data_IF_040943826982
#
_entry.id   IF_040943826982
#
_cell.length_a   1.000
_cell.length_b   1.000
_cell.length_c   1.000
_cell.angle_alpha   90.00
_cell.angle_beta   90.00
_cell.angle_gamma   90.00
#
_symmetry.space_group_name_H-M   'P 1'
#
loop_
_entity.id
_entity.type
_entity.pdbx_description
1 polymer ?
#
# COMPACT_ATOMS: atom_id res chain seq x y z
N UNK A 1 -41.28 15.89 -22.92
CA UNK A 1 -39.80 15.47 -23.34
C UNK A 1 -39.11 14.19 -22.71
N UNK A 2 -39.19 13.02 -23.39
CA UNK A 2 -38.08 12.54 -22.98
C UNK A 2 -36.34 12.76 -22.60
N UNK A 3 -36.01 12.69 -21.00
CA UNK A 3 -34.81 12.74 -21.02
C UNK A 3 -34.17 11.57 -21.50
N UNK A 4 -33.12 11.08 -22.35
CA UNK A 4 -32.51 9.99 -22.60
C UNK A 4 -31.49 10.48 -21.23
N UNK A 5 -31.79 9.32 -20.13
CA UNK A 5 -30.67 9.37 -19.25
C UNK A 5 -29.35 8.79 -20.19
N UNK A 6 -28.07 9.07 -19.57
CA UNK A 6 -27.32 8.63 -20.99
C UNK A 6 -26.60 7.43 -19.60
N UNK A 7 -27.06 6.16 -20.07
CA UNK A 7 -26.72 4.87 -19.40
C UNK A 7 -25.30 5.11 -19.70
N UNK A 8 -24.54 5.37 -19.38
CA UNK A 8 -22.59 4.62 -19.29
C UNK A 8 -22.86 3.38 -18.76
N UNK A 9 -21.95 2.72 -19.46
CA UNK A 9 -21.96 1.21 -18.66
C UNK A 9 -21.49 1.43 -17.53
N UNK A 10 -21.40 0.16 -16.42
CA UNK A 10 -21.23 0.31 -15.05
C UNK A 10 -19.57 -0.12 -14.94
N UNK A 11 -19.12 0.30 -14.33
CA UNK A 11 -17.52 0.40 -13.82
C UNK A 11 -16.83 -1.00 -13.49
N UNK A 12 -15.91 -1.63 -13.97
CA UNK A 12 -15.62 -2.92 -13.62
C UNK A 12 -14.18 -2.91 -13.07
N UNK A 13 -13.84 -1.77 -12.90
CA UNK A 13 -12.30 -1.78 -11.88
C UNK A 13 -12.53 -0.58 -10.85
N UNK A 14 -11.48 -0.79 -10.23
CA UNK A 14 -11.18 -0.14 -8.92
C UNK A 14 -10.59 1.15 -9.33
N UNK A 15 -12.03 2.64 -9.20
CA UNK A 15 -11.20 3.87 -8.72
C UNK A 15 -9.68 3.96 -8.07
N UNK A 16 -9.00 5.16 -8.88
CA UNK A 16 -8.04 5.44 -8.48
C UNK A 16 -7.69 6.26 -7.34
N UNK A 17 -9.12 7.17 -7.08
CA UNK A 17 -7.87 8.43 -6.63
C UNK A 17 -9.73 8.76 -5.94
N UNK A 18 -9.77 9.36 -4.69
CA UNK A 18 -10.98 10.26 -3.78
C UNK A 18 -11.16 11.46 -4.55
N UNK A 19 -12.41 11.77 -4.11
CA UNK A 19 -12.95 12.72 -4.80
C UNK A 19 -11.98 14.20 -4.38
N UNK A 20 -12.46 15.64 -4.96
CA UNK A 20 -12.09 16.51 -3.92
C UNK A 20 -11.94 16.80 -3.31
N UNK A 21 -13.26 16.72 -2.60
CA UNK A 21 -14.41 16.72 -1.51
C UNK A 21 -13.91 15.93 -0.53
N UNK A 22 -13.13 14.96 -0.70
CA UNK A 22 -12.39 14.11 0.39
C UNK A 22 -11.58 14.58 1.13
N UNK A 23 -11.68 14.89 2.78
CA UNK A 23 -10.42 15.93 3.41
C UNK A 23 -10.57 14.88 4.50
N UNK A 24 -9.51 14.23 4.16
CA UNK A 24 -8.40 13.04 5.28
C UNK A 24 -8.28 14.02 7.11
N UNK A 25 -8.59 13.55 7.71
CA UNK A 25 -8.14 13.89 9.18
C UNK A 25 -6.23 14.19 9.00
N UNK A 26 -6.89 15.54 9.13
CA UNK A 26 -5.14 15.37 9.61
C UNK A 26 -4.33 14.57 11.09
N UNK A 27 -3.07 14.07 11.19
CA UNK A 27 -3.05 13.29 11.86
C UNK A 27 -2.56 14.85 13.03
N UNK A 28 -2.79 14.26 14.38
CA UNK A 28 -2.38 15.13 15.50
C UNK A 28 -1.30 15.27 15.84
N UNK A 29 -0.53 16.94 15.60
CA UNK A 29 0.80 17.04 16.59
C UNK A 29 0.91 15.99 17.80
N UNK A 30 2.24 15.10 17.77
CA UNK A 30 3.07 14.55 18.71
C UNK A 30 3.11 15.62 19.78
N UNK A 31 2.79 15.23 21.14
CA UNK A 31 3.19 15.87 22.53
C UNK A 31 4.75 15.93 22.46
N UNK A 32 5.46 16.53 23.42
CA UNK A 32 7.07 15.99 23.37
C UNK A 32 7.10 14.89 24.23
N UNK A 33 6.39 14.50 25.05
CA UNK A 33 6.61 12.98 25.38
C UNK A 33 6.34 12.02 24.33
N UNK A 34 5.31 11.94 23.69
CA UNK A 34 5.01 11.27 22.08
C UNK A 34 6.29 11.35 21.07
N UNK A 35 7.05 12.37 20.68
CA UNK A 35 8.24 12.19 20.07
C UNK A 35 9.31 11.74 20.73
N UNK A 36 9.67 11.96 22.00
CA UNK A 36 10.98 10.88 22.85
C UNK A 36 10.38 9.69 22.36
N UNK A 37 9.37 9.20 22.76
CA UNK A 37 8.74 7.76 22.64
C UNK A 37 8.57 7.28 20.98
N UNK A 38 8.46 8.26 20.50
CA UNK A 38 9.24 7.66 18.82
C UNK A 38 10.61 7.93 18.83
N UNK A 39 11.31 9.00 18.87
CA UNK A 39 12.42 8.81 18.77
C UNK A 39 13.45 7.58 19.24
N UNK A 40 13.08 7.19 20.36
CA UNK A 40 13.68 5.92 20.54
C UNK A 40 13.24 4.64 20.02
N UNK A 41 11.59 5.05 19.95
CA UNK A 41 11.30 3.47 19.31
C UNK A 41 11.88 3.16 17.55
N UNK A 42 12.40 4.35 17.07
CA UNK A 42 12.80 4.57 15.47
C UNK A 42 14.32 4.08 15.85
N UNK A 43 15.01 4.52 16.88
CA UNK A 43 16.28 4.39 16.83
C UNK A 43 16.54 2.74 17.50
N UNK A 44 15.67 2.17 18.20
CA UNK A 44 15.91 0.54 18.40
C UNK A 44 15.82 0.20 16.94
N UNK A 45 14.36 0.67 16.61
CA UNK A 45 14.30 0.06 14.93
C UNK A 45 14.84 0.12 13.95
N UNK A 46 15.77 0.82 14.03
CA UNK A 46 17.17 1.24 13.12
C UNK A 46 18.53 0.66 13.28
N UNK A 47 18.76 -0.26 14.86
CA UNK A 47 19.12 -0.63 15.28
C UNK A 47 19.11 -2.31 14.65
N UNK A 48 18.10 -2.85 14.39
CA UNK A 48 17.69 -4.13 13.73
C UNK A 48 18.76 -4.74 12.42
N UNK A 49 19.59 -5.54 12.34
CA UNK A 49 20.43 -6.51 11.83
C UNK A 49 18.98 -7.39 11.22
N UNK A 50 18.97 -8.41 11.90
CA UNK A 50 18.37 -10.03 11.75
C UNK A 50 16.49 -9.56 12.33
N UNK A 51 15.99 -10.45 11.78
CA UNK A 51 14.80 -11.01 12.16
C UNK A 51 15.34 -13.03 12.16
N UNK A 52 14.71 -13.01 13.28
CA UNK A 52 14.41 -14.62 13.65
C UNK A 52 12.88 -15.28 13.79
N UNK A 53 12.58 -16.03 12.66
CA UNK A 53 11.30 -16.83 12.73
C UNK A 53 11.75 -18.03 12.75
N UNK A 54 10.48 -18.75 12.29
CA UNK A 54 10.57 -20.71 12.24
C UNK A 54 11.30 -20.61 10.73
N UNK A 55 11.31 -19.96 9.87
CA UNK A 55 12.19 -19.83 8.84
C UNK A 55 13.63 -20.05 9.07
N UNK A 56 14.04 -19.56 10.28
CA UNK A 56 15.44 -19.12 10.48
C UNK A 56 15.67 -17.59 10.89
N UNK A 57 16.92 -17.57 10.94
CA UNK A 57 17.39 -16.09 11.33
C UNK A 57 17.76 -15.31 9.69
N UNK A 58 17.73 -14.52 9.25
CA UNK A 58 18.08 -13.66 8.43
C UNK A 58 18.52 -12.06 8.20
N UNK A 59 19.13 -10.82 7.57
CA UNK A 59 18.84 -9.86 7.71
C UNK A 59 17.45 -9.25 7.38
N UNK A 60 17.25 -7.88 7.49
CA UNK A 60 15.97 -7.45 7.47
C UNK A 60 15.87 -6.95 5.82
N UNK A 61 14.96 -7.30 5.05
CA UNK A 61 15.04 -7.02 3.73
C UNK A 61 14.82 -5.95 3.19
N UNK A 62 14.64 -4.75 2.31
CA UNK A 62 14.22 -3.50 1.74
C UNK A 62 13.19 -3.58 2.15
N UNK A 63 12.01 -4.87 1.45
CA UNK A 63 10.68 -4.17 2.00
C UNK A 63 9.99 -3.95 3.37
N UNK A 64 10.81 -4.54 4.43
CA UNK A 64 10.60 -5.14 5.89
C UNK A 64 11.15 -3.07 6.43
N UNK A 65 12.22 -3.01 5.75
CA UNK A 65 13.07 -1.63 5.68
C UNK A 65 12.02 -0.35 5.23
N UNK A 66 11.26 -0.92 4.19
CA UNK A 66 10.13 0.42 3.24
C UNK A 66 8.72 0.17 4.27
N UNK A 67 8.59 -1.21 5.11
CA UNK A 67 7.32 -1.02 5.86
C UNK A 67 7.09 -0.74 7.03
N UNK A 68 8.76 -0.12 7.60
CA UNK A 68 9.27 0.41 9.05
C UNK A 68 9.34 2.11 9.00
N UNK A 69 8.22 2.69 8.00
CA UNK A 69 7.77 3.89 7.99
C UNK A 69 7.68 4.62 9.11
N UNK A 70 7.51 6.19 9.04
CA UNK A 70 7.60 6.87 10.58
C UNK A 70 5.86 6.46 11.35
N UNK A 71 4.98 6.48 9.87
CA UNK A 71 3.30 5.87 10.52
C UNK A 71 3.48 5.00 10.79
N UNK A 72 4.15 3.64 10.71
CA UNK A 72 3.98 2.10 10.75
C UNK A 72 4.56 2.34 12.54
N UNK A 73 5.39 3.52 12.63
CA UNK A 73 6.23 2.91 14.12
C UNK A 73 4.68 3.81 15.21
N UNK A 74 4.61 4.67 14.31
CA UNK A 74 3.57 5.40 14.96
C UNK A 74 2.25 4.32 15.54
N UNK A 75 1.49 3.97 14.43
CA UNK A 75 0.56 2.87 14.85
C UNK A 75 0.84 1.93 15.87
N UNK A 76 1.63 1.40 15.87
CA UNK A 76 2.20 0.33 16.36
C UNK A 76 2.51 1.36 18.65
N UNK A 77 3.13 2.44 18.47
CA UNK A 77 2.95 2.78 19.68
C UNK A 77 1.27 3.49 19.98
N UNK A 78 0.56 3.83 18.99
CA UNK A 78 -0.72 3.99 19.85
C UNK A 78 -1.23 2.98 20.20
N UNK A 79 -1.12 1.85 19.29
CA UNK A 79 -1.91 0.76 19.30
C UNK A 79 -1.38 0.07 20.59
N UNK A 80 -0.45 0.16 21.54
CA UNK A 80 0.24 0.13 23.21
C UNK A 80 -0.02 1.13 23.98
N UNK A 81 -0.75 1.98 23.62
CA UNK A 81 -0.83 3.31 24.59
C UNK A 81 -0.16 3.96 24.83
N UNK A 82 1.09 4.21 24.44
CA UNK A 82 2.22 4.45 24.24
C UNK A 82 3.14 4.25 24.88
N UNK A 83 3.21 2.71 25.26
CA UNK A 83 3.99 1.88 25.78
C UNK A 83 5.73 1.57 25.17
N UNK A 84 6.26 1.72 25.04
CA UNK A 84 7.62 1.94 24.02
C UNK A 84 8.18 0.34 23.66
N UNK A 85 8.12 -0.71 25.00
CA UNK A 85 8.49 -1.48 25.06
C UNK A 85 7.64 -2.61 24.40
N UNK A 86 6.51 -2.25 24.66
CA UNK A 86 5.19 -3.01 24.12
C UNK A 86 5.18 -2.70 23.09
N UNK A 87 5.61 -2.03 22.29
CA UNK A 87 5.27 -1.27 20.44
C UNK A 87 6.70 -1.78 20.09
N UNK A 88 7.68 -2.21 20.28
CA UNK A 88 9.07 -2.79 19.63
C UNK A 88 8.93 -3.91 19.39
N UNK A 89 8.17 -4.86 20.84
CA UNK A 89 7.82 -6.10 21.15
C UNK A 89 7.14 -6.41 19.94
N UNK A 90 6.09 -5.83 19.93
CA UNK A 90 4.81 -6.11 19.20
C UNK A 90 4.97 -5.64 16.95
N UNK A 91 5.63 -4.56 17.20
CA UNK A 91 6.56 -4.45 15.84
C UNK A 91 7.34 -5.68 14.96
N UNK A 92 7.96 -6.33 16.00
CA UNK A 92 9.08 -7.34 16.00
C UNK A 92 8.04 -8.34 15.67
N UNK A 93 7.53 -8.61 16.89
CA UNK A 93 6.57 -9.88 16.58
C UNK A 93 5.77 -10.03 14.94
N UNK A 94 5.28 -8.70 14.81
CA UNK A 94 4.99 -8.68 13.09
C UNK A 94 6.04 -9.29 11.95
N UNK A 95 7.39 -8.58 12.40
CA UNK A 95 7.79 -9.00 11.55
C UNK A 95 8.35 -10.50 11.18
N UNK A 96 8.18 -11.18 12.26
CA UNK A 96 8.24 -12.46 12.85
C UNK A 96 7.37 -12.80 11.81
N UNK A 97 5.41 -12.64 12.10
CA UNK A 97 4.58 -12.92 11.89
C UNK A 97 4.59 -13.08 10.23
N UNK A 98 4.97 -11.90 9.72
CA UNK A 98 4.97 -11.79 7.81
C UNK A 98 6.08 -12.63 7.05
N UNK A 99 7.02 -13.06 8.04
CA UNK A 99 8.37 -13.83 7.37
C UNK A 99 7.34 -15.36 7.51
N UNK A 100 7.06 -15.72 8.60
CA UNK A 100 6.27 -17.46 8.92
C UNK A 100 4.98 -17.38 8.40
N UNK A 101 4.16 -16.29 8.04
CA UNK A 101 2.77 -16.55 7.43
C UNK A 101 3.15 -16.15 6.24
N UNK A 102 4.32 -16.21 5.57
CA UNK A 102 4.29 -15.57 4.13
C UNK A 102 3.77 -14.50 3.05
N UNK A 103 3.60 -13.46 4.25
CA UNK A 103 2.60 -12.20 3.51
C UNK A 103 3.08 -11.93 2.04
N UNK A 104 4.72 -11.76 1.88
CA UNK A 104 5.10 -10.89 0.51
C UNK A 104 5.35 -12.43 -0.51
N UNK A 105 4.78 -13.53 -0.12
CA UNK A 105 4.96 -14.80 -1.05
C UNK A 105 3.44 -15.22 -1.25
N UNK A 106 2.18 -14.17 -1.12
CA UNK A 106 0.74 -14.57 -1.36
C UNK A 106 1.01 -13.68 -2.55
N UNK A 107 1.13 -14.68 -3.99
CA UNK A 107 0.47 -14.50 -4.77
C UNK A 107 -0.50 -14.10 -5.59
N UNK A 108 -1.08 -12.88 -6.82
CA UNK A 108 -2.68 -12.63 -7.14
C UNK A 108 -3.05 -13.88 -7.63
N UNK A 109 -2.22 -14.86 -8.56
CA UNK A 109 -2.91 -16.41 -9.35
C UNK A 109 -3.40 -17.32 -7.98
N UNK A 110 -2.25 -17.47 -6.71
CA UNK A 110 -2.79 -18.28 -5.96
C UNK A 110 -4.18 -17.96 -4.93
N UNK A 111 -4.54 -16.37 -4.82
CA UNK A 111 -5.66 -16.00 -3.83
C UNK A 111 -6.79 -15.74 -5.25
N UNK A 112 -6.27 -15.42 -6.30
CA UNK A 112 -7.64 -15.41 -7.50
C UNK A 112 -8.95 -15.93 -7.41
N UNK A 113 -8.60 -17.31 -7.28
CA UNK A 113 -10.16 -18.18 -7.31
C UNK A 113 -10.85 -17.96 -6.05
N UNK A 114 -10.28 -17.64 -5.02
CA UNK A 114 -10.98 -17.04 -3.58
C UNK A 114 -12.05 -15.86 -4.11
N UNK A 115 -11.66 -15.38 -4.91
CA UNK A 115 -12.03 -13.53 -5.44
C UNK A 115 -12.77 -13.57 -6.41
N UNK A 116 -13.07 -14.77 -7.60
CA UNK A 116 -13.78 -14.97 -8.20
C UNK A 116 -15.36 -14.32 -8.33
N UNK A 117 -15.83 -14.31 -7.31
CA UNK A 117 -17.29 -13.96 -7.10
C UNK A 117 -17.36 -12.76 -6.59
N UNK A 118 -16.56 -11.55 -6.44
CA UNK A 118 -16.28 -10.37 -5.63
C UNK A 118 -16.91 -10.15 -4.30
N UNK A 119 -16.19 -11.42 -3.36
CA UNK A 119 -16.64 -11.47 -2.14
C UNK A 119 -16.11 -10.38 -1.29
N UNK A 120 -14.49 -10.23 -2.29
CA UNK A 120 -13.64 -8.57 -1.86
C UNK A 120 -13.44 -7.94 -2.33
N UNK A 121 -13.85 -6.40 -2.46
CA UNK A 121 -13.60 -5.35 -3.44
C UNK A 121 -13.15 -4.27 -2.74
N UNK A 122 -11.97 -3.62 -3.12
CA UNK A 122 -12.07 -2.44 -3.15
C UNK A 122 -12.58 -1.18 -4.40
N UNK A 123 -13.04 -0.31 -3.40
CA UNK A 123 -13.58 0.58 -4.31
C UNK A 123 -13.97 1.72 -3.95
N UNK A 124 -13.25 2.76 -4.85
CA UNK A 124 -13.43 4.05 -4.12
C UNK A 124 -13.01 4.14 -2.59
N UNK A 125 -13.60 5.99 -2.54
CA UNK A 125 -12.85 6.14 -0.96
C UNK A 125 -14.26 6.73 -0.41
N UNK A 126 -14.32 6.79 0.97
CA UNK A 126 -14.87 7.80 2.07
C UNK A 126 -14.57 9.44 1.84
N UNK A 127 -15.46 9.94 2.66
CA UNK A 127 -15.21 11.44 2.73
C UNK A 127 -13.95 11.91 3.37
N UNK A 128 -13.27 10.89 3.99
CA UNK A 128 -11.60 11.36 4.56
C UNK A 128 -10.83 10.64 3.36
N UNK A 129 -11.40 10.11 2.54
CA UNK A 129 -9.84 9.82 1.72
C UNK A 129 -9.46 7.86 1.87
N UNK A 130 -10.36 7.55 3.09
CA UNK A 130 -10.02 5.82 3.28
C UNK A 130 -10.11 5.05 2.14
N UNK A 131 -9.50 4.39 1.13
CA UNK A 131 -9.99 3.23 0.65
C UNK A 131 -11.28 2.51 1.20
N UNK A 132 -12.37 2.47 -0.02
CA UNK A 132 -13.24 1.53 0.95
C UNK A 132 -13.05 -0.10 0.47
N UNK A 133 -13.07 -0.58 1.84
CA UNK A 133 -12.58 -2.65 1.11
C UNK A 133 -14.26 -2.89 1.55
N UNK A 134 -14.98 -3.46 0.16
CA UNK A 134 -16.06 -4.18 0.53
C UNK A 134 -15.82 -5.61 0.85
N UNK A 135 -16.45 -6.14 2.35
CA UNK A 135 -16.68 -7.26 2.55
C UNK A 135 -18.09 -7.63 1.96
N UNK A 136 -18.25 -9.07 1.31
CA UNK A 136 -19.68 -9.32 0.98
C UNK A 136 -19.89 -10.86 1.04
N UNK A 137 -20.04 -11.55 2.59
CA UNK A 137 -19.87 -12.84 2.74
C UNK A 137 -20.84 -13.45 2.20
N UNK A 138 -22.18 -13.03 1.70
CA UNK A 138 -23.05 -13.88 1.04
C UNK A 138 -22.59 -14.37 -0.57
N UNK A 139 -21.45 -14.05 -1.40
CA UNK A 139 -20.72 -14.36 -2.02
C UNK A 139 -20.09 -15.26 -2.25
N UNK A 140 -19.62 -16.08 -0.89
CA UNK A 140 -18.79 -17.21 -0.72
C UNK A 140 -18.57 -17.74 -1.16
N UNK A 141 -17.58 -18.44 -2.24
CA UNK A 141 -17.43 -18.89 -3.26
C UNK A 141 -16.83 -20.50 -2.84
N UNK A 142 -15.97 -20.32 -2.05
CA UNK A 142 -15.06 -21.78 -1.79
C UNK A 142 -15.32 -22.75 -0.52
N UNK A 143 -15.02 -24.11 -0.35
CA UNK A 143 -14.80 -24.48 0.94
C UNK A 143 -14.01 -23.94 1.55
N UNK A 144 -14.10 -24.10 2.99
CA UNK A 144 -13.29 -23.05 4.43
C UNK A 144 -12.07 -24.01 4.49
N UNK A 145 -10.89 -23.14 4.25
CA UNK A 145 -9.62 -23.43 3.65
C UNK A 145 -8.74 -22.15 4.36
N UNK A 146 -7.66 -22.39 4.60
CA UNK A 146 -6.04 -21.41 5.08
C UNK A 146 -6.32 -20.29 4.00
N UNK A 147 -6.21 -20.31 2.81
CA UNK A 147 -6.68 -19.99 1.52
C UNK A 147 -7.86 -18.76 2.07
N UNK A 148 -8.69 -18.96 2.19
CA UNK A 148 -9.55 -17.88 2.27
C UNK A 148 -8.99 -16.68 3.97
N UNK A 149 -7.67 -17.20 4.74
CA UNK A 149 -7.57 -16.30 5.51
C UNK A 149 -6.59 -15.87 4.74
N UNK A 150 -5.54 -16.21 3.97
CA UNK A 150 -4.55 -15.97 3.33
C UNK A 150 -5.31 -14.42 2.08
N UNK A 151 -6.08 -15.00 1.23
CA UNK A 151 -6.66 -13.65 1.00
C UNK A 151 -7.56 -12.53 1.37
N UNK A 152 -8.26 -12.51 2.64
CA UNK A 152 -8.38 -11.58 3.56
C UNK A 152 -6.98 -10.86 3.88
N UNK A 153 -5.84 -11.67 4.40
CA UNK A 153 -4.10 -11.02 4.54
C UNK A 153 -3.85 -10.10 2.95
N UNK A 154 -4.14 -11.02 1.71
CA UNK A 154 -3.95 -10.48 0.68
C UNK A 154 -4.64 -9.00 0.61
N UNK A 155 -5.95 -8.94 0.71
CA UNK A 155 -6.36 -7.86 0.37
C UNK A 155 -6.23 -6.53 1.75
N UNK A 156 -6.07 -7.30 2.53
CA UNK A 156 -5.90 -6.04 3.68
C UNK A 156 -4.47 -5.49 3.05
N UNK A 157 -3.31 -6.10 2.89
CA UNK A 157 -2.30 -5.22 1.78
C UNK A 157 -2.45 -4.68 0.43
N UNK A 158 -3.48 -5.15 -0.23
CA UNK A 158 -3.89 -4.13 -1.87
C UNK A 158 -4.61 -3.27 -0.99
N UNK A 159 -5.40 -3.11 0.59
CA UNK A 159 -5.50 -1.79 0.29
C UNK A 159 -5.01 -0.80 1.43
N UNK A 160 -3.84 -1.02 1.70
CA UNK A 160 -3.23 -0.54 2.42
C UNK A 160 -2.08 -0.17 1.20
N UNK A 161 -1.97 -0.79 0.00
CA UNK A 161 -1.32 -0.36 -1.45
C UNK A 161 -2.04 0.53 -2.13
N UNK A 162 -3.37 0.64 -2.13
CA UNK A 162 -4.57 1.92 -2.77
C UNK A 162 -4.38 3.30 -1.14
N UNK A 163 -4.23 3.45 -0.45
CA UNK A 163 -4.10 4.43 0.47
C UNK A 163 -3.38 5.64 0.03
N UNK A 164 -4.13 6.94 0.10
CA UNK A 164 -3.59 8.01 -0.80
C UNK A 164 -2.98 8.75 0.42
N UNK A 165 -1.63 9.64 0.57
CA UNK A 165 -1.05 10.60 1.61
C UNK A 165 -1.91 10.58 2.25
N UNK A 166 -1.69 11.26 3.73
CA UNK A 166 -2.37 11.74 4.71
C UNK A 166 -3.13 10.21 5.42
N UNK A 167 -3.88 9.44 4.69
CA UNK A 167 -4.14 7.99 5.08
C UNK A 167 -3.68 7.30 5.70
N UNK A 168 -3.88 6.52 6.56
CA UNK A 168 -3.08 5.66 7.49
C UNK A 168 -4.90 4.55 7.57
N UNK A 169 -5.64 4.32 7.26
CA UNK A 169 -6.86 3.90 7.88
C UNK A 169 -8.18 3.55 6.99
N UNK A 170 -8.29 1.98 6.79
CA UNK A 170 -9.71 1.84 5.30
C UNK A 170 -10.65 2.27 5.45
N UNK A 171 -12.29 2.21 5.05
CA UNK A 171 -13.07 2.03 5.53
C UNK A 171 -13.94 1.12 5.25
N UNK A 172 -14.45 -0.14 5.93
CA UNK A 172 -14.75 -1.48 5.95
C UNK A 172 -16.30 -1.20 5.48
N UNK A 173 -16.36 -1.81 4.46
CA UNK A 173 -17.95 -1.84 4.14
C UNK A 173 -18.36 -3.25 3.63
N UNK A 174 -19.42 -3.64 4.72
CA UNK A 174 -19.58 -5.28 4.98
C UNK A 174 -21.19 -4.67 4.55
N UNK A 175 -21.90 -6.22 3.80
CA UNK A 175 -22.84 -6.38 3.21
C UNK A 175 -23.41 -7.98 3.28
N UNK A 176 -24.12 -7.81 4.66
CA UNK A 176 -24.57 -9.12 4.96
C UNK A 176 -25.73 -9.88 3.96
N UNK A 177 -26.12 -8.99 3.18
CA UNK A 177 -27.18 -9.71 2.04
C UNK A 177 -26.62 -11.12 1.64
N UNK A 178 -27.60 -11.64 1.77
CA UNK A 178 -27.62 -13.46 1.74
C UNK A 178 -27.37 -13.51 -0.21
N UNK A 179 -26.67 -14.70 -0.31
CA UNK A 179 -27.13 -15.24 -2.03
C UNK A 179 -28.15 -16.28 -1.83
N UNK A 180 -28.73 -16.55 -3.11
CA UNK A 180 -29.55 -18.09 -3.55
C UNK A 180 -28.90 -18.85 -2.68
N UNK A 181 -28.09 -19.47 -2.90
CA UNK A 181 -27.18 -20.51 -2.38
C UNK A 181 -26.89 -20.55 -1.06
N UNK A 182 -26.80 -19.57 -0.72
CA UNK A 182 -26.29 -19.30 1.30
C UNK A 182 -26.90 -18.27 1.90
N UNK A 183 -27.47 -18.98 2.91
CA UNK A 183 -28.10 -18.23 4.01
C UNK A 183 -27.44 -18.05 5.22
N UNK A 184 -26.65 -18.72 5.62
CA UNK A 184 -25.25 -18.68 6.55
C UNK A 184 -24.17 -18.09 5.77
N UNK A 185 -23.86 -17.07 6.76
CA UNK A 185 -23.09 -16.51 5.86
C UNK A 185 -21.56 -15.86 6.63
N UNK A 186 -22.12 -16.14 8.43
CA UNK A 186 -20.85 -16.50 8.77
C UNK A 186 -19.50 -16.97 8.76
N UNK A 187 -18.60 -17.06 9.16
CA UNK A 187 -17.52 -17.30 9.49
C UNK A 187 -17.64 -18.58 10.48
N UNK A 188 -16.69 -19.60 10.08
CA UNK A 188 -16.54 -20.60 11.38
C UNK A 188 -15.57 -20.45 12.26
N UNK A 189 -16.29 -20.39 13.81
CA UNK A 189 -15.78 -20.03 14.97
C UNK A 189 -13.75 -20.03 15.05
N UNK A 190 -13.22 -21.32 14.66
CA UNK A 190 -11.93 -21.15 14.04
C UNK A 190 -11.19 -20.07 13.34
N UNK A 191 -11.60 -20.09 12.26
CA UNK A 191 -11.22 -18.67 11.32
C UNK A 191 -11.88 -17.61 11.98
N UNK A 192 -12.51 -17.18 12.31
CA UNK A 192 -13.13 -16.15 12.93
C UNK A 192 -11.86 -15.82 14.29
N UNK A 193 -11.38 -16.51 14.86
CA UNK A 193 -10.82 -16.39 15.53
C UNK A 193 -9.07 -16.14 15.12
N UNK A 194 -8.64 -17.38 14.49
CA UNK A 194 -7.52 -17.20 13.50
C UNK A 194 -7.47 -15.30 13.23
N UNK A 195 -8.89 -15.27 12.42
CA UNK A 195 -8.46 -13.59 11.53
C UNK A 195 -8.45 -12.38 12.67
N UNK A 196 -9.43 -12.78 13.68
CA UNK A 196 -9.16 -11.47 15.15
C UNK A 196 -8.03 -11.65 15.44
N UNK A 197 -7.44 -12.61 15.56
CA UNK A 197 -5.95 -12.27 16.11
C UNK A 197 -4.89 -11.89 15.13
N UNK A 198 -4.74 -11.95 14.03
CA UNK A 198 -4.41 -11.41 12.72
C UNK A 198 -4.81 -9.54 12.93
N UNK A 199 -5.76 -9.46 12.62
CA UNK A 199 -5.93 -7.97 12.89
C UNK A 199 -6.05 -7.16 14.08
N UNK A 200 -6.22 -8.22 15.21
CA UNK A 200 -5.69 -7.34 16.67
C UNK A 200 -3.96 -7.46 16.59
N UNK A 201 -3.41 -8.07 16.08
CA UNK A 201 -1.76 -8.60 16.46
C UNK A 201 -0.80 -7.27 15.39
N UNK A 202 -1.54 -7.89 14.38
CA UNK A 202 -0.38 -6.88 13.19
C UNK A 202 -1.04 -6.48 12.28
N UNK A 203 -2.26 -5.64 12.53
CA UNK A 203 -2.64 -4.98 11.79
C UNK A 203 -3.41 -3.30 12.80
N UNK A 204 -2.54 -3.07 13.68
CA UNK A 204 -2.90 -2.20 14.60
C UNK A 204 -3.39 -0.98 13.90
N UNK A 205 -4.27 -0.31 14.49
CA UNK A 205 -5.18 1.11 14.06
C UNK A 205 -5.29 1.95 12.18
N UNK A 206 -5.60 0.18 11.79
CA UNK A 206 -5.98 0.35 10.48
C UNK A 206 -7.35 0.68 10.20
N UNK A 207 -8.61 0.04 11.13
CA UNK A 207 -9.71 0.89 11.19
C UNK A 207 -10.07 1.89 11.30
N UNK A 208 -10.65 2.66 10.53
CA UNK A 208 -11.04 4.18 10.10
C UNK A 208 -12.56 4.22 10.96
N UNK A 209 -13.34 3.38 10.03
CA UNK A 209 -14.81 3.22 10.10
C UNK A 209 -15.33 1.73 9.43
N UNK A 210 -16.41 1.49 10.17
CA UNK A 210 -17.33 0.29 9.49
C UNK A 210 -18.85 0.21 9.48
N UNK A 211 -19.59 0.59 7.74
CA UNK A 211 -20.31 0.84 7.24
C UNK A 211 -21.01 -0.53 6.82
N UNK A 212 -22.01 -0.77 7.39
CA UNK A 212 -22.29 -2.58 7.79
C UNK A 212 -24.33 -2.19 7.42
N UNK A 213 -24.33 -3.12 6.72
CA UNK A 213 -26.17 -3.02 5.89
C UNK A 213 -26.53 -4.71 6.07
N UNK A 214 -27.76 -4.49 5.48
CA UNK A 214 -28.45 -6.14 5.57
C UNK A 214 -28.30 -7.03 6.69
N UNK A 215 -28.05 -6.45 7.97
CA UNK A 215 -27.44 -7.15 9.27
C UNK A 215 -28.78 -8.50 9.60
N UNK A 216 -28.38 -9.72 9.35
CA UNK A 216 -29.54 -10.58 10.00
C UNK A 216 -29.74 -10.55 11.15
N UNK A 217 -31.29 -10.66 11.61
CA UNK A 217 -31.15 -10.01 12.96
C UNK A 217 -30.26 -11.49 14.21
N UNK A 218 -30.08 -12.45 13.85
CA UNK A 218 -29.12 -13.80 13.85
C UNK A 218 -27.31 -12.73 14.58
N UNK A 219 -27.54 -12.03 13.59
CA UNK A 219 -26.15 -11.58 13.52
C UNK A 219 -25.86 -10.66 14.74
N UNK A 220 -26.44 -9.76 14.73
CA UNK A 220 -26.92 -8.95 16.03
C UNK A 220 -26.32 -9.71 17.30
N UNK A 221 -27.16 -11.10 17.18
CA UNK A 221 -26.56 -11.88 18.69
C UNK A 221 -24.92 -12.10 18.61
N UNK A 222 -24.58 -12.71 17.38
CA UNK A 222 -23.03 -12.57 17.22
C UNK A 222 -22.19 -11.15 17.84
N UNK A 223 -22.80 -10.20 17.64
CA UNK A 223 -22.46 -8.99 17.14
C UNK A 223 -22.62 -8.40 19.06
N UNK A 224 -23.59 -8.91 19.48
CA UNK A 224 -23.64 -8.62 21.23
C UNK A 224 -22.66 -9.43 21.85
N UNK A 225 -22.48 -10.81 21.47
CA UNK A 225 -21.00 -11.30 21.86
C UNK A 225 -19.94 -11.17 22.24
N UNK A 226 -19.36 -10.39 20.98
CA UNK A 226 -18.30 -10.18 20.81
C UNK A 226 -18.40 -8.28 21.45
N UNK A 227 -19.20 -7.54 21.01
CA UNK A 227 -18.57 -6.19 21.77
C UNK A 227 -18.31 -5.64 22.98
N UNK A 228 -18.47 -6.59 24.04
CA UNK A 228 -17.95 -6.28 25.83
C UNK A 228 -16.17 -6.64 25.35
N UNK A 229 -15.32 -7.44 24.19
CA UNK A 229 -14.38 -7.42 23.87
C UNK A 229 -13.71 -6.40 22.81
N UNK A 230 -14.64 -5.38 22.33
CA UNK A 230 -14.62 -4.34 21.30
C UNK A 230 -14.50 -2.80 22.56
N UNK A 231 -13.58 -2.22 22.12
CA UNK A 231 -13.08 -1.04 22.77
C UNK A 231 -13.91 -0.02 22.39
N UNK A 232 -14.58 1.00 23.01
CA UNK A 232 -15.41 1.48 23.09
C UNK A 232 -14.88 2.68 21.91
N UNK A 233 -13.80 3.18 21.32
CA UNK A 233 -13.43 4.05 20.47
C UNK A 233 -13.50 3.36 19.33
N UNK A 234 -13.29 1.64 19.37
CA UNK A 234 -13.83 0.70 18.18
C UNK A 234 -15.56 0.58 18.18
N UNK A 235 -16.01 0.92 18.85
CA UNK A 235 -17.81 0.88 18.80
C UNK A 235 -18.12 2.39 18.59
N UNK A 236 -17.51 3.43 18.33
CA UNK A 236 -17.59 4.56 18.16
C UNK A 236 -17.59 4.45 16.35
N UNK A 237 -16.66 3.29 15.67
CA UNK A 237 -16.36 3.25 14.05
C UNK A 237 -17.11 2.74 13.68
N UNK A 238 -18.76 2.12 14.35
CA UNK A 238 -19.35 0.61 13.62
C UNK A 238 -20.35 1.58 13.54
N UNK A 239 -21.10 1.68 11.80
CA UNK A 239 -22.45 2.28 11.31
C UNK A 239 -23.32 1.31 10.97
N UNK A 240 -25.00 1.30 11.22
CA UNK A 240 -25.43 -0.05 11.15
C UNK A 240 -26.87 0.43 10.68
N UNK A 241 -26.62 0.29 9.30
CA UNK A 241 -27.93 0.50 8.37
C UNK A 241 -28.36 1.72 8.45
N UNK A 242 -27.36 2.81 8.23
CA UNK A 242 -27.71 4.16 8.52
C UNK A 242 -27.40 4.81 6.44
N UNK A 243 -27.71 5.84 6.37
CA UNK A 243 -27.66 6.36 5.02
C UNK A 243 -26.05 6.52 4.42
N UNK A 244 -25.44 5.39 3.71
CA UNK A 244 -24.02 5.30 3.92
C UNK A 244 -23.66 6.60 3.14
N UNK A 245 -24.03 7.00 2.36
CA UNK A 245 -23.84 8.49 1.55
C UNK A 245 -23.63 9.80 2.44
N UNK A 246 -23.83 9.35 3.70
CA UNK A 246 -23.16 10.17 4.95
C UNK A 246 -21.74 10.29 5.20
N UNK A 247 -21.36 9.30 4.72
CA UNK A 247 -19.70 8.53 5.21
C UNK A 247 -19.10 8.93 3.75
N UNK A 248 -19.66 8.21 2.66
CA UNK A 248 -19.19 7.96 1.26
C UNK A 248 -19.39 8.79 0.56
N UNK A 249 -18.68 9.33 -0.60
CA UNK A 249 -19.61 10.39 -1.73
C UNK A 249 -20.45 9.30 -2.53
N UNK A 250 -21.26 9.93 -3.23
CA UNK A 250 -22.31 8.43 -3.80
C UNK A 250 -21.76 8.19 -5.14
N UNK A 251 -20.93 9.27 -5.92
CA UNK A 251 -19.95 8.76 -7.13
C UNK A 251 -18.83 7.85 -6.47
N UNK A 252 -18.65 7.88 -5.50
CA UNK A 252 -17.98 6.57 -4.98
C UNK A 252 -18.24 5.40 -4.06
N UNK A 253 -19.92 5.51 -3.60
CA UNK A 253 -20.45 4.30 -3.06
C UNK A 253 -20.95 3.73 -4.17
N UNK A 254 -20.57 2.41 -3.90
CA UNK A 254 -21.78 1.03 -4.81
C UNK A 254 -23.49 1.26 -4.87
N UNK A 255 -23.77 0.95 -5.58
CA UNK A 255 -24.92 0.48 -5.66
C UNK A 255 -25.68 -0.10 -4.69
N UNK A 256 -24.89 -1.15 -4.64
CA UNK A 256 -25.31 -1.97 -3.68
C UNK A 256 -25.13 -1.23 -2.34
N UNK A 257 -24.92 -0.64 -1.67
CA UNK A 257 -24.72 0.24 -0.57
C UNK A 257 -25.50 1.74 -1.13
N UNK A 258 -26.74 1.90 -1.55
CA UNK A 258 -27.54 2.61 -2.68
C UNK A 258 -27.26 4.08 -2.51
N UNK A 259 -25.36 4.23 -2.84
CA UNK A 259 -24.83 4.76 -3.56
C UNK A 259 -25.47 5.38 -4.94
N UNK A 260 -24.68 5.71 -5.71
CA UNK A 260 -24.53 6.24 -7.20
C UNK A 260 -23.58 6.11 -8.01
N UNK A 261 -22.91 4.81 -7.66
CA UNK A 261 -21.75 4.30 -8.49
C UNK A 261 -22.09 2.96 -9.12
N UNK A 262 -22.52 2.77 -9.90
CA UNK A 262 -22.90 2.04 -10.67
C UNK A 262 -21.54 0.98 -11.35
N UNK A 263 -21.30 0.08 -10.44
CA UNK A 263 -20.35 -1.13 -10.49
C UNK A 263 -21.00 -2.39 -10.61
N UNK A 264 -20.23 -3.19 -11.66
CA UNK A 264 -19.76 -4.46 -11.88
C UNK A 264 -19.19 -5.37 -11.71
N UNK A 265 -18.72 -6.80 -10.93
CA UNK A 265 -17.83 -7.01 -10.46
C UNK A 265 -17.65 -9.11 -11.74
N UNK A 266 -16.76 -8.47 -12.16
CA UNK A 266 -16.39 -9.14 -13.99
C UNK A 266 -15.01 -9.37 -13.33
N UNK A 267 -13.80 -10.39 -12.64
CA UNK A 267 -13.03 -11.40 -12.28
C UNK A 267 -12.00 -11.08 -13.49
N UNK A 268 -12.35 -11.15 -14.45
CA UNK A 268 -11.18 -10.91 -15.76
C UNK A 268 -10.72 -9.93 -16.22
N UNK A 269 -11.72 -8.54 -15.53
CA UNK A 269 -11.53 -7.45 -15.42
C UNK A 269 -10.87 -6.92 -14.80
N UNK A 270 -12.05 -7.10 -13.46
CA UNK A 270 -11.01 -6.40 -11.84
C UNK A 270 -10.07 -6.87 -11.70
N UNK A 271 -9.82 -7.56 -11.18
CA UNK A 271 -8.50 -8.45 -10.99
C UNK A 271 -7.65 -7.91 -11.47
N UNK A 272 -7.06 -7.72 -12.48
CA UNK A 272 -5.72 -7.70 -13.31
C UNK A 272 -5.46 -6.30 -13.22
N UNK A 273 -6.92 -5.57 -13.29
CA UNK A 273 -6.82 -3.79 -13.30
C UNK A 273 -6.49 -3.46 -11.54
N UNK A 274 -7.02 -4.01 -10.52
CA UNK A 274 -6.51 -4.17 -8.96
C UNK A 274 -5.47 -4.31 -8.94
N UNK A 275 -4.57 -5.26 -9.47
CA UNK A 275 -3.47 -5.60 -9.31
C UNK A 275 -2.41 -4.96 -9.81
N UNK A 276 -1.99 -4.63 -11.18
CA UNK A 276 -1.54 -3.47 -11.57
C UNK A 276 -1.33 -2.29 -11.21
N UNK A 277 -3.26 -1.88 -10.47
CA UNK A 277 -2.49 -0.51 -9.70
C UNK A 277 -2.31 -0.35 -7.86
N UNK A 278 -2.08 -1.36 -7.35
CA UNK A 278 -1.39 -1.35 -6.70
C UNK A 278 -0.16 -2.19 -6.50
N UNK A 279 0.27 -2.61 -7.77
CA UNK A 279 1.80 -2.93 -8.38
C UNK A 279 2.46 -1.42 -8.60
N UNK A 280 1.90 -0.87 -9.14
CA UNK A 280 2.17 0.42 -10.19
C UNK A 280 2.53 1.48 -8.51
N UNK A 281 1.28 1.21 -7.65
CA UNK A 281 1.76 2.29 -5.87
C UNK A 281 2.93 1.51 -5.31
N UNK A 282 3.08 0.36 -5.22
CA UNK A 282 4.35 -0.34 -4.21
C UNK A 282 5.31 0.28 -5.03
N UNK A 283 5.76 0.29 -6.25
CA UNK A 283 7.01 0.37 -7.22
C UNK A 283 6.92 2.17 -7.32
N UNK A 284 6.25 2.49 -7.18
CA UNK A 284 6.28 4.34 -7.18
C UNK A 284 6.45 4.57 -5.64
N UNK A 285 6.24 4.10 -4.54
CA UNK A 285 6.46 4.01 -3.20
C UNK A 285 8.30 3.69 -3.08
N UNK A 286 8.39 3.17 -3.87
CA UNK A 286 10.10 2.11 -3.35
C UNK A 286 11.04 2.99 -4.19
N UNK A 287 10.96 3.90 -5.09
CA UNK A 287 11.22 4.43 -6.12
C UNK A 287 11.61 5.81 -5.23
N UNK A 288 10.50 6.37 -4.79
CA UNK A 288 10.99 7.56 -4.07
C UNK A 288 11.56 6.96 -2.61
N UNK A 289 11.66 5.75 -1.98
CA UNK A 289 11.67 5.55 -0.96
C UNK A 289 14.12 5.63 -0.98
N UNK A 290 14.48 4.71 -1.95
CA UNK A 290 15.09 5.04 -3.13
C UNK A 290 16.00 6.62 -2.93
N UNK A 291 15.04 6.92 -4.01
CA UNK A 291 15.24 8.71 -3.50
C UNK A 291 15.99 9.10 -2.27
N UNK A 292 15.14 9.22 -1.56
CA UNK A 292 14.85 8.91 -0.16
C UNK A 292 15.97 8.35 0.79
N UNK A 293 17.08 7.71 0.20
CA UNK A 293 18.08 7.21 0.84
C UNK A 293 17.99 5.81 1.38
N UNK A 294 17.01 5.47 1.25
CA UNK A 294 16.35 4.19 2.06
C UNK A 294 16.36 3.88 3.18
N UNK A 295 15.35 4.63 3.99
CA UNK A 295 15.67 5.14 5.54
C UNK A 295 14.42 4.09 5.65
N UNK A 296 14.83 3.53 7.15
CA UNK A 296 13.68 3.16 8.11
C UNK A 296 13.41 4.56 8.96
N UNK A 297 12.23 4.70 9.17
CA UNK A 297 11.31 5.80 9.08
C UNK A 297 10.86 6.54 8.48
N UNK A 298 10.90 6.73 7.43
CA UNK A 298 10.75 7.48 6.27
C UNK A 298 9.26 7.55 6.16
N UNK A 299 8.31 9.10 5.92
CA UNK A 299 6.91 9.76 5.74
C UNK A 299 6.47 9.11 4.43
N UNK A 300 5.18 8.25 5.49
CA UNK A 300 4.21 7.46 4.28
C UNK A 300 3.67 8.77 3.05
N UNK A 301 3.66 9.90 3.55
CA UNK A 301 3.28 10.86 2.63
C UNK A 301 4.20 11.91 1.49
N UNK A 302 5.40 11.46 2.17
CA UNK A 302 6.95 11.51 0.98
C UNK A 302 6.83 10.64 0.24
N UNK A 303 6.62 9.23 0.67
CA UNK A 303 6.55 8.17 -0.29
C UNK A 303 5.33 7.78 -1.18
N UNK A 304 4.31 8.69 -0.84
CA UNK A 304 3.00 9.08 -1.78
C UNK A 304 3.07 10.36 -2.79
N UNK A 305 4.42 10.71 -2.46
CA UNK A 305 4.29 12.11 -3.65
C UNK A 305 3.87 13.13 -2.72
N UNK A 306 3.46 13.12 -1.89
CA UNK A 306 2.67 14.33 -1.57
C UNK A 306 3.55 15.58 -0.53
N UNK A 307 4.36 15.25 -0.13
CA UNK A 307 5.86 15.91 0.02
C UNK A 307 7.11 16.01 -0.38
N UNK A 308 7.69 17.15 -0.65
CA UNK A 308 8.54 16.60 -1.73
C UNK A 308 10.10 16.24 -0.43
N UNK A 309 10.10 16.69 0.62
CA UNK A 309 11.39 16.64 1.56
C UNK A 309 10.75 15.08 2.44
N UNK A 310 11.94 14.54 2.13
CA UNK A 310 12.21 12.92 2.83
C UNK A 310 12.66 13.29 4.46
N UNK A 311 12.35 12.33 5.43
CA UNK A 311 12.77 12.63 7.02
C UNK A 311 14.35 13.33 7.00
N UNK A 312 15.23 12.82 5.60
CA UNK A 312 16.76 13.07 5.56
C UNK A 312 16.90 13.44 4.17
N UNK A 313 16.47 15.02 3.83
CA UNK A 313 16.94 15.62 2.48
C UNK A 313 17.99 15.35 2.50
N UNK A 314 18.41 14.73 1.32
CA UNK A 314 19.95 14.33 0.72
C UNK A 314 20.17 16.03 0.48
N UNK A 315 21.34 16.07 1.01
CA UNK A 315 21.74 17.71 0.10
C UNK A 315 22.14 16.85 -1.25
N UNK A 316 20.89 17.74 -2.06
CA UNK A 316 22.05 17.74 -3.39
C UNK A 316 22.59 18.49 -3.38
N UNK A 317 24.32 17.70 -3.46
CA UNK A 317 24.88 19.01 -3.62
C UNK A 317 24.50 19.43 -5.30
N UNK A 318 24.21 20.44 -5.48
CA UNK A 318 23.67 20.73 -6.85
C UNK A 318 25.29 20.78 -7.50
N UNK A 319 25.08 19.23 -8.53
CA UNK A 319 26.45 19.44 -9.54
C UNK A 319 25.80 20.74 -10.24
N UNK A 320 26.35 21.89 -10.52
CA UNK A 320 26.38 23.06 -11.09
C UNK A 320 26.66 23.09 -12.58
N UNK A 321 25.45 22.76 -13.26
CA UNK A 321 25.68 22.65 -14.63
C UNK A 321 27.01 24.02 -15.38
N UNK A 322 27.81 23.77 -15.89
CA UNK A 322 28.91 24.48 -15.81
C UNK A 322 28.17 25.29 -16.80
N UNK A 323 28.71 27.12 -16.38
CA UNK A 323 27.76 27.94 -17.19
C UNK A 323 28.00 28.05 -18.52
N UNK A 324 27.06 28.75 -19.10
CA UNK A 324 26.87 28.51 -20.61
C UNK A 324 28.17 29.40 -21.38
N UNK A 325 29.48 28.42 -21.63
CA UNK A 325 30.24 29.20 -21.99
C UNK A 325 30.16 30.78 -23.31
N UNK A 326 30.44 32.00 -22.60
CA UNK A 326 30.35 33.73 -23.79
C UNK A 326 31.03 33.44 -24.94
N UNK A 327 30.46 32.85 -26.10
CA UNK A 327 30.85 33.13 -27.30
C UNK A 327 31.40 34.15 -27.43
N UNK A 328 32.43 34.94 -27.60
CA UNK A 328 32.83 35.79 -28.20
C UNK A 328 33.35 35.73 -29.62
N UNK A 329 32.96 36.83 -30.17
CA UNK A 329 32.81 36.77 -31.51
C UNK A 329 34.53 37.01 -32.33
N UNK A 330 34.51 35.92 -33.26
CA UNK A 330 35.32 35.67 -34.13
C UNK A 330 36.29 37.19 -34.85
N UNK A 331 37.88 36.69 -34.67
CA UNK A 331 38.63 37.49 -35.15
C UNK A 331 39.29 36.98 -36.68
N UNK A 332 39.07 37.61 -37.78
CA UNK A 332 39.69 36.77 -38.89
C UNK A 332 41.49 36.85 -38.75
N UNK A 333 41.84 35.74 -39.41
CA UNK A 333 43.47 35.97 -39.28
C UNK A 333 44.29 36.34 -40.00
N UNK A 334 45.54 36.89 -39.90
CA UNK A 334 46.44 37.22 -41.16
C UNK A 334 48.09 36.58 -40.76
N UNK A 335 48.70 36.62 -41.20
CA UNK A 335 49.69 35.26 -41.27
C UNK A 335 50.71 35.30 -40.73
N UNK A 336 51.09 34.20 -41.01
CA UNK A 336 52.71 33.29 -40.43
C UNK A 336 53.44 33.30 -41.69
N UNK A 337 55.09 34.04 -41.68
CA UNK A 337 55.77 33.65 -42.98
C UNK A 337 56.43 31.71 -43.14
N UNK A 338 56.34 31.28 -43.83
CA UNK A 338 57.26 30.69 -44.50
C UNK A 338 58.50 29.89 -44.32
N UNK A 339 59.08 28.83 -43.50
CA UNK A 339 60.46 28.05 -44.28
C UNK A 339 61.23 27.15 -43.28
N UNK A 340 61.25 26.16 -43.86
CA UNK A 340 61.28 24.55 -43.45
C UNK A 340 63.17 24.44 -43.52
N UNK A 341 63.41 23.35 -43.09
CA UNK A 341 64.13 22.32 -44.02
C UNK A 341 63.18 20.87 -43.28
N UNK A 342 64.24 19.80 -43.93
CA UNK A 342 63.52 18.62 -43.68
C UNK A 342 64.79 17.42 -43.70
N UNK A 343 64.62 16.43 -42.98
CA UNK A 343 65.56 15.34 -42.23
C UNK A 343 64.89 14.36 -41.59
N UNK A 344 64.36 12.78 -41.32
CA UNK A 344 65.01 11.84 -42.49
C UNK A 344 63.78 10.86 -42.11
N UNK A 345 63.24 9.89 -42.78
CA UNK A 345 63.85 8.57 -42.98
C UNK A 345 64.45 7.77 -41.58
N UNK A 346 64.09 6.30 -41.57
CA UNK A 346 63.41 5.19 -42.11
C UNK A 346 63.12 4.32 -40.88
N UNK A 347 62.28 3.55 -41.66
CA UNK A 347 61.85 2.05 -40.92
C UNK A 347 61.53 1.59 -39.90
N UNK A 348 60.90 0.63 -39.55
CA UNK A 348 60.39 -0.48 -39.73
C UNK A 348 58.96 -1.14 -40.12
N UNK A 349 58.47 -2.34 -40.58
CA UNK A 349 57.61 -3.02 -41.03
C UNK A 349 57.57 -4.31 -40.04
N UNK A 350 56.70 -4.85 -39.13
CA UNK A 350 55.81 -5.19 -39.76
C UNK A 350 54.49 -6.04 -38.85
N UNK A 351 53.08 -6.14 -39.58
CA UNK A 351 52.04 -6.93 -38.77
C UNK A 351 52.11 -8.52 -39.15
N UNK A 352 50.85 -9.35 -38.29
CA UNK A 352 50.37 -10.17 -38.59
C UNK A 352 49.76 -10.74 -37.03
N UNK A 353 48.66 -10.89 -36.44
CA UNK A 353 47.64 -11.55 -37.30
C UNK A 353 47.18 -12.75 -36.61
N UNK A 354 46.42 -13.05 -36.34
CA UNK A 354 45.50 -14.46 -36.15
C UNK A 354 45.09 -15.26 -37.09
N UNK A 355 44.58 -16.65 -36.94
CA UNK A 355 43.58 -17.51 -36.99
C UNK A 355 42.33 -18.02 -36.08
N UNK A 356 41.05 -17.81 -37.06
CA UNK A 356 39.80 -18.45 -36.32
C UNK A 356 39.75 -20.21 -36.56
N UNK A 357 38.57 -20.60 -35.79
CA UNK A 357 37.79 -21.29 -36.50
C UNK A 357 38.13 -22.53 -37.22
N UNK A 358 38.11 -23.82 -36.67
CA UNK A 358 36.99 -24.65 -37.54
C UNK A 358 36.83 -25.95 -36.85
N UNK A 359 35.42 -26.41 -36.86
CA UNK A 359 34.35 -26.96 -36.55
C UNK A 359 34.44 -28.81 -36.27
N UNK A 360 34.08 -29.34 -35.54
CA UNK A 360 33.72 -30.85 -35.28
C UNK A 360 32.86 -31.08 -34.72
#
# INVERSE_FOLDING_TARGET
MATVAATSAPLMVPLATPTAESKPFGRPALTADEKEKYAWLLEQVKAYTDITSSKGTSPLTDEERQWLTRECLLRYLRATKWNQKDAEKRLRDTLIWRREYGVSELTPEHISPENETGKQVLLGFDKQGRPCHYLNPGRQNTSPSPRQVQHLVFMLERVIDMMPAQVETLSLMINFKQSKSRSNTAPGIGQAREVLHILQNHYPERLGKALIINVPWMVNGFFKLITPFIDPLTREKLKFNEDMSQYVPKEQLWTEFNGGLEFEYDHSVYWPALIKMCDERREARAQRWIAGGEQIGELEDYLAGHTEQSVSPKTTETVAAPAPEVVKPAVEPTPEPVGAPISKLEEEVKVEAAPASAAA
#
